data_IF_096485511595
#
_entry.id   IF_096485511595
#
_cell.length_a   1.000
_cell.length_b   1.000
_cell.length_c   1.000
_cell.angle_alpha   90.00
_cell.angle_beta   90.00
_cell.angle_gamma   90.00
#
_symmetry.space_group_name_H-M   'P 1'
#
loop_
_entity.id
_entity.type
_entity.pdbx_description
1 polymer ?
#
# COMPACT_ATOMS: atom_id res chain seq x y z
N UNK A 1 3.91 8.46 -12.91
CA UNK A 1 3.77 10.02 -11.59
C UNK A 1 2.69 8.71 -10.53
N UNK A 2 2.50 8.93 -8.90
CA UNK A 2 2.08 8.36 -7.92
C UNK A 2 0.68 8.68 -7.90
N UNK A 3 -0.41 8.59 -8.56
CA UNK A 3 -1.52 8.93 -7.70
C UNK A 3 -2.08 8.49 -6.43
N UNK A 4 -2.88 9.52 -5.48
CA UNK A 4 -3.49 8.22 -4.77
C UNK A 4 -5.23 8.06 -4.94
N UNK A 5 -6.23 7.05 -4.72
CA UNK A 5 -7.23 6.88 -5.18
C UNK A 5 -8.03 7.47 -3.83
N UNK A 6 -9.26 7.92 -3.45
CA UNK A 6 -10.15 8.53 -2.76
C UNK A 6 -10.10 7.49 -1.35
N UNK A 7 -10.01 6.08 -1.02
CA UNK A 7 -9.93 5.31 -0.56
C UNK A 7 -8.52 5.20 0.16
N UNK A 8 -7.59 5.59 -0.14
CA UNK A 8 -6.06 5.25 0.40
C UNK A 8 -6.24 6.69 1.61
N UNK A 9 -6.82 7.53 1.38
CA UNK A 9 -6.77 8.28 2.73
C UNK A 9 -7.22 7.98 3.84
N UNK A 10 -8.58 7.25 3.79
CA UNK A 10 -9.27 6.52 4.78
C UNK A 10 -8.47 5.70 5.36
N UNK A 11 -7.62 4.23 4.63
CA UNK A 11 -6.53 3.64 4.76
C UNK A 11 -5.50 4.40 5.37
N UNK A 12 -5.31 5.73 5.37
CA UNK A 12 -3.92 5.81 5.99
C UNK A 12 -4.19 6.29 7.13
N UNK A 13 -5.24 7.06 7.61
CA UNK A 13 -6.04 7.45 8.92
C UNK A 13 -6.36 6.03 9.69
N UNK A 14 -6.87 5.31 9.45
CA UNK A 14 -7.11 3.63 9.72
C UNK A 14 -5.91 3.00 10.43
N UNK A 15 -4.76 2.81 9.77
CA UNK A 15 -3.77 2.59 9.94
C UNK A 15 -2.85 2.94 10.62
N UNK A 16 -3.08 4.28 10.78
CA UNK A 16 -2.14 4.93 11.81
C UNK A 16 -3.05 4.99 13.06
N UNK A 17 -4.10 5.31 13.04
CA UNK A 17 -4.89 4.68 14.17
C UNK A 17 -4.72 3.73 14.61
N UNK A 18 -4.25 2.12 14.01
CA UNK A 18 -3.90 0.97 14.28
C UNK A 18 -2.89 0.75 14.90
N UNK A 19 -1.88 1.62 14.24
CA UNK A 19 -0.39 1.71 14.80
C UNK A 19 -0.18 2.37 15.99
N UNK A 20 -1.29 3.45 15.75
CA UNK A 20 -1.20 4.12 17.46
C UNK A 20 -1.62 3.27 19.16
N UNK A 21 -2.66 2.39 18.59
CA UNK A 21 -3.36 1.87 19.16
C UNK A 21 -2.23 0.76 20.10
N UNK A 22 -1.80 0.02 19.33
CA UNK A 22 -0.43 -0.75 18.93
C UNK A 22 0.75 -0.34 20.02
N UNK A 23 1.43 0.58 19.19
CA UNK A 23 2.82 1.32 19.23
C UNK A 23 2.97 2.36 18.48
N UNK A 24 2.35 4.09 19.30
CA UNK A 24 2.30 4.85 19.07
C UNK A 24 3.84 5.67 19.13
N UNK A 25 4.92 4.77 19.21
CA UNK A 25 6.13 5.73 18.94
C UNK A 25 6.58 4.86 17.08
N UNK A 26 6.26 4.10 17.34
CA UNK A 26 6.62 3.58 16.41
C UNK A 26 6.24 4.02 14.28
N UNK A 27 4.47 5.04 15.13
CA UNK A 27 4.01 5.78 14.32
C UNK A 27 4.22 6.38 12.79
N UNK A 28 5.29 6.95 13.38
CA UNK A 28 6.49 7.99 12.32
C UNK A 28 7.22 7.08 11.54
N UNK A 29 7.94 6.33 12.37
CA UNK A 29 8.90 5.41 11.23
C UNK A 29 8.28 4.79 10.56
N UNK A 30 7.31 4.04 10.71
CA UNK A 30 6.14 3.14 9.87
C UNK A 30 5.73 3.99 8.59
N UNK A 31 5.41 5.13 8.99
CA UNK A 31 4.47 6.08 7.81
C UNK A 31 5.74 6.43 7.05
N UNK A 32 7.03 6.58 7.38
CA UNK A 32 8.76 7.47 6.49
C UNK A 32 8.61 5.79 5.59
N UNK A 33 8.84 4.64 6.21
CA UNK A 33 9.32 3.39 5.50
C UNK A 33 7.99 3.32 4.54
N UNK A 34 6.95 3.43 4.81
CA UNK A 34 5.66 3.25 4.15
C UNK A 34 5.89 3.88 2.47
N UNK A 35 6.01 5.37 2.76
CA UNK A 35 6.64 6.88 2.04
C UNK A 35 7.60 6.16 0.87
N UNK A 36 8.74 5.39 1.49
CA UNK A 36 9.95 5.62 1.11
C UNK A 36 10.10 3.90 -0.08
N UNK A 37 9.44 3.54 0.86
CA UNK A 37 8.77 2.23 -0.53
C UNK A 37 7.91 2.74 -1.67
N UNK A 38 6.60 3.62 -1.21
CA UNK A 38 6.08 3.59 -2.40
C UNK A 38 6.74 4.92 -3.39
N UNK A 39 7.98 5.53 -3.00
CA UNK A 39 8.72 6.53 -3.35
C UNK A 39 9.14 5.75 -4.49
N UNK A 40 9.80 4.74 -4.21
CA UNK A 40 10.41 3.47 -4.88
C UNK A 40 9.70 2.76 -6.67
N UNK A 41 8.43 2.87 -5.97
CA UNK A 41 7.42 2.52 -7.53
C UNK A 41 7.68 3.83 -8.05
N UNK A 42 7.82 4.40 -8.58
CA UNK A 42 8.05 5.69 -9.67
C UNK A 42 9.41 4.84 -10.10
N UNK A 43 10.88 4.16 -9.59
CA UNK A 43 11.61 4.16 -10.47
C UNK A 43 11.33 2.51 -10.74
N UNK A 44 10.73 1.76 -10.21
CA UNK A 44 10.50 0.16 -10.43
C UNK A 44 8.95 -0.12 -10.18
N UNK A 45 8.21 0.06 -11.03
CA UNK A 45 6.75 -0.24 -11.33
C UNK A 45 6.40 -1.64 -10.62
N UNK A 46 7.68 -2.99 -11.41
CA UNK A 46 6.60 -4.06 -11.84
C UNK A 46 7.87 -4.73 -10.11
N UNK A 47 7.83 -4.02 -9.06
CA UNK A 47 8.82 -4.47 -7.55
C UNK A 47 7.95 -5.34 -7.28
N UNK A 48 6.02 -5.33 -7.13
CA UNK A 48 5.28 -5.88 -6.94
C UNK A 48 5.06 -6.97 -7.24
N UNK A 49 4.17 -8.26 -6.98
CA UNK A 49 3.94 -9.32 -7.13
C UNK A 49 2.00 -9.13 -8.06
N UNK A 50 1.89 -9.35 -8.69
CA UNK A 50 0.99 -9.72 -9.39
C UNK A 50 -0.55 -10.39 -8.70
N UNK A 51 -1.63 -9.81 -8.22
CA UNK A 51 -2.49 -10.16 -7.76
C UNK A 51 -3.61 -10.74 -8.63
N UNK A 52 -2.95 -12.39 -8.52
CA UNK A 52 -3.54 -13.13 -9.73
C UNK A 52 -5.46 -13.10 -9.83
N UNK A 53 -6.16 -12.93 -8.53
CA UNK A 53 -7.51 -12.47 -7.84
C UNK A 53 -8.20 -11.08 -8.80
N UNK A 54 -7.30 -10.54 -9.16
CA UNK A 54 -7.84 -8.86 -9.51
C UNK A 54 -8.17 -8.89 -10.86
N UNK A 55 -9.28 -7.82 -11.18
CA UNK A 55 -9.91 -7.80 -12.83
C UNK A 55 -8.40 -7.86 -13.64
N UNK A 56 -7.60 -7.50 -13.59
CA UNK A 56 -6.51 -7.15 -14.64
C UNK A 56 -5.42 -7.63 -13.67
N UNK A 57 -4.98 -8.69 -13.12
CA UNK A 57 -3.73 -9.62 -13.02
C UNK A 57 -2.06 -8.55 -13.01
N UNK A 58 -1.91 -8.35 -14.26
CA UNK A 58 -0.82 -7.91 -14.74
C UNK A 58 -0.59 -6.83 -14.13
N UNK A 59 -1.60 -5.33 -14.19
CA UNK A 59 -1.45 -4.22 -13.94
C UNK A 59 -1.79 -4.26 -12.13
N UNK A 60 -2.50 -4.94 -11.32
CA UNK A 60 -2.86 -4.79 -10.02
C UNK A 60 -1.43 -5.72 -9.34
N UNK A 61 -0.75 -5.08 -8.42
CA UNK A 61 0.06 -5.84 -7.74
C UNK A 61 0.06 -5.37 -5.91
N UNK A 62 0.79 -6.15 -5.39
CA UNK A 62 0.91 -5.93 -4.03
C UNK A 62 2.40 -5.86 -4.09
N UNK A 63 2.64 -4.76 -3.09
CA UNK A 63 4.07 -4.36 -2.30
C UNK A 63 4.10 -4.71 -0.75
N UNK A 64 4.95 -5.46 -0.64
CA UNK A 64 5.48 -5.91 0.92
C UNK A 64 6.45 -4.86 1.58
N UNK A 65 5.60 -4.84 2.62
CA UNK A 65 6.93 -3.66 3.63
C UNK A 65 6.65 -4.34 4.76
N UNK A 66 7.37 -5.09 5.68
CA UNK A 66 7.12 -5.47 7.08
C UNK A 66 5.40 -6.30 6.88
N UNK A 67 5.35 -5.69 7.79
CA UNK A 67 3.48 -6.38 8.35
C UNK A 67 2.30 -5.58 7.25
N UNK A 68 3.14 -4.56 6.23
CA UNK A 68 1.86 -3.75 5.13
C UNK A 68 1.89 -4.62 3.84
N UNK A 69 0.71 -4.41 3.47
CA UNK A 69 0.91 -4.69 1.73
C UNK A 69 -0.16 -2.95 1.09
N UNK A 70 0.80 -2.59 0.37
CA UNK A 70 0.41 -1.55 -0.83
C UNK A 70 0.02 -1.75 -1.90
N UNK A 71 -1.41 -2.26 -1.81
CA UNK A 71 -2.17 -2.99 -3.68
C UNK A 71 -2.13 -1.39 -4.30
N UNK A 72 -1.23 -1.58 -5.52
CA UNK A 72 -0.89 -0.45 -6.11
C UNK A 72 -1.45 -1.02 -8.00
N UNK A 73 -2.00 -0.30 -8.69
CA UNK A 73 -2.12 -0.48 -10.57
C UNK A 73 -1.17 0.47 -10.92
N UNK A 74 -0.64 -0.14 -12.04
CA UNK A 74 0.72 0.10 -12.59
C UNK A 74 -0.70 0.55 -14.41
N UNK A 75 -0.59 1.96 -14.73
CA UNK A 75 -1.36 2.05 -15.87
C UNK A 75 -0.54 3.18 -16.83
N UNK A 76 -0.48 3.02 -18.16
CA UNK A 76 0.26 3.93 -18.99
C UNK A 76 1.77 4.83 -17.82
N UNK A 77 3.00 3.96 -17.17
CA UNK A 77 3.49 4.38 -16.99
C UNK A 77 3.22 5.30 -15.14
N UNK A 78 2.14 5.97 -15.09
CA UNK A 78 1.25 6.10 -13.79
C UNK A 78 0.80 4.65 -12.63
N UNK A 79 1.34 5.14 -11.47
CA UNK A 79 1.28 4.04 -10.08
C UNK A 79 0.01 4.82 -9.45
N UNK A 80 -1.34 3.99 -9.24
CA UNK A 80 -2.43 4.49 -8.52
C UNK A 80 -2.66 3.53 -7.26
N UNK A 81 -2.43 4.25 -6.25
CA UNK A 81 -2.18 3.39 -4.98
C UNK A 81 -3.35 3.04 -4.79
N UNK A 82 -3.90 1.86 -4.65
CA UNK A 82 -5.84 1.55 -4.67
C UNK A 82 -5.90 1.24 -3.36
N UNK A 83 -5.28 0.41 -2.39
CA UNK A 83 -5.07 -0.07 -1.03
C UNK A 83 -4.14 -0.04 -0.29
N UNK A 84 -4.03 0.28 1.33
CA UNK A 84 -3.06 0.27 2.20
C UNK A 84 -3.52 -0.51 3.35
N UNK A 85 -2.60 -1.62 4.31
CA UNK A 85 -3.12 -2.46 5.21
C UNK A 85 -2.17 -2.87 5.92
N UNK A 86 -2.20 -3.66 7.22
CA UNK A 86 -1.73 -4.22 7.93
C UNK A 86 -2.18 -5.96 8.19
N UNK A 87 -1.33 -6.74 7.81
CA UNK A 87 -1.63 -8.10 7.65
C UNK A 87 -2.41 -8.97 9.00
N UNK A 88 -2.42 -7.71 10.00
CA UNK A 88 -3.45 -7.96 11.36
C UNK A 88 -4.65 -7.71 11.35
N UNK A 89 -4.68 -6.33 10.09
CA UNK A 89 -5.90 -5.90 10.25
C UNK A 89 -7.32 -6.61 10.11
N UNK A 90 -8.07 -6.99 10.58
CA UNK A 90 -9.40 -8.33 10.25
C UNK A 90 -10.08 -7.73 8.96
N UNK A 91 -9.79 -6.82 8.06
CA UNK A 91 -10.18 -6.40 6.87
C UNK A 91 -10.06 -7.37 5.82
N UNK A 92 -11.20 -7.97 5.45
CA UNK A 92 -11.68 -8.86 4.22
C UNK A 92 -10.80 -8.55 3.28
N UNK A 93 -9.65 -9.93 2.84
CA UNK A 93 -9.06 -10.02 1.75
C UNK A 93 -10.05 -10.64 0.87
N UNK A 94 -10.80 -9.89 0.65
CA UNK A 94 -11.78 -10.99 -0.74
C UNK A 94 -11.27 -10.03 -2.38
#
# INVERSE_FOLDING_TARGET
>A
MIHHTTGVLSDLIRLREFIADKNPTATSRISSELKQEINKLSISSQIGIEVSKATDPKKIRDLFVGNYTIRYLVANDDIFILKLWHDKENEGNE
#
